data_IF_013990399801
#
_entry.id   IF_013990399801
#
_cell.length_a   1.000
_cell.length_b   1.000
_cell.length_c   1.000
_cell.angle_alpha   90.00
_cell.angle_beta   90.00
_cell.angle_gamma   90.00
#
_symmetry.space_group_name_H-M   'P 1'
#
loop_
_entity.id
_entity.type
_entity.pdbx_description
1 polymer ?
#
# COMPACT_ATOMS: atom_id res chain seq x y z
N UNK A 1 7.96 4.67 13.44
CA UNK A 1 7.37 4.72 12.03
C UNK A 1 6.53 3.29 11.89
N UNK A 2 5.30 3.08 11.75
CA UNK A 2 4.55 2.06 11.36
C UNK A 2 4.46 1.77 9.77
N UNK A 3 4.90 -0.16 9.71
CA UNK A 3 4.63 -0.37 8.39
C UNK A 3 3.53 -1.53 8.20
N UNK A 4 3.41 -1.48 6.88
CA UNK A 4 2.21 -2.33 6.31
C UNK A 4 2.86 -3.23 5.45
N UNK A 5 2.69 -4.39 6.01
CA UNK A 5 2.83 -5.99 4.97
C UNK A 5 1.55 -6.22 4.45
N UNK A 6 1.64 -6.62 3.10
CA UNK A 6 0.57 -7.40 2.75
C UNK A 6 0.83 -7.93 2.05
N UNK A 7 -0.07 -9.59 1.26
CA UNK A 7 0.49 -10.57 0.53
C UNK A 7 1.24 -11.61 1.25
N UNK A 8 2.03 -11.55 2.55
CA UNK A 8 2.95 -12.51 3.09
C UNK A 8 1.98 -14.03 2.51
N UNK A 9 2.64 -14.95 2.20
CA UNK A 9 2.04 -16.48 2.23
C UNK A 9 2.18 -16.92 3.42
N UNK A 10 1.13 -17.86 3.83
CA UNK A 10 1.05 -18.46 5.13
C UNK A 10 2.11 -19.27 4.96
N UNK A 11 2.99 -19.45 4.74
CA UNK A 11 4.62 -19.97 5.17
C UNK A 11 5.38 -18.96 6.06
N UNK A 12 5.22 -17.90 5.68
CA UNK A 12 6.38 -17.08 6.21
C UNK A 12 5.56 -16.19 7.40
N UNK A 13 6.39 -16.96 8.56
CA UNK A 13 6.44 -16.15 9.81
C UNK A 13 7.06 -15.01 10.49
N UNK A 14 6.58 -14.63 11.55
CA UNK A 14 6.75 -13.22 12.52
C UNK A 14 8.34 -13.49 12.16
N UNK A 15 9.41 -14.71 12.74
CA UNK A 15 10.66 -14.90 13.02
C UNK A 15 11.11 -14.37 11.58
N UNK A 16 10.98 -15.19 10.42
CA UNK A 16 11.34 -15.12 9.61
C UNK A 16 11.43 -13.39 8.61
N UNK A 17 10.49 -13.02 8.81
CA UNK A 17 9.87 -11.90 8.43
C UNK A 17 10.84 -10.27 9.22
N UNK A 18 11.24 -10.80 11.22
CA UNK A 18 11.87 -10.12 11.47
C UNK A 18 13.42 -10.16 10.91
N UNK A 19 13.68 -11.80 11.15
CA UNK A 19 14.92 -11.41 10.05
C UNK A 19 15.10 -10.47 8.71
N UNK A 20 14.46 -11.04 7.92
CA UNK A 20 14.55 -9.69 7.18
C UNK A 20 14.53 -8.47 7.01
N UNK A 21 13.85 -7.88 8.28
CA UNK A 21 13.51 -6.78 8.57
C UNK A 21 14.92 -5.95 9.37
N UNK A 22 15.52 -7.26 10.54
CA UNK A 22 16.58 -6.36 11.41
C UNK A 22 18.09 -6.65 9.79
N UNK A 23 18.04 -6.82 8.79
CA UNK A 23 18.97 -6.39 8.00
C UNK A 23 19.01 -5.29 7.32
N UNK A 24 17.84 -4.59 7.78
CA UNK A 24 17.57 -3.06 6.76
C UNK A 24 17.64 -2.30 8.31
N UNK A 25 17.05 -2.50 9.45
CA UNK A 25 17.11 -1.95 11.12
C UNK A 25 16.30 -2.29 11.81
N UNK A 26 16.58 -1.60 12.92
CA UNK A 26 16.14 -2.51 14.24
C UNK A 26 14.34 -1.88 14.29
N UNK A 27 14.06 -3.52 14.85
CA UNK A 27 12.28 -4.03 14.46
C UNK A 27 11.76 -3.47 16.13
N UNK A 28 11.02 -2.68 16.21
CA UNK A 28 10.21 -2.51 17.74
C UNK A 28 9.19 -3.25 18.11
N UNK A 29 8.19 -3.69 17.07
CA UNK A 29 7.13 -4.50 17.39
C UNK A 29 6.82 -5.30 15.92
N UNK A 30 6.19 -6.40 15.73
CA UNK A 30 5.72 -7.04 14.73
C UNK A 30 4.45 -7.46 15.27
N UNK A 31 3.38 -7.69 14.25
CA UNK A 31 1.72 -8.16 14.51
C UNK A 31 1.41 -8.49 13.50
N UNK A 32 1.06 -9.86 12.76
CA UNK A 32 0.19 -10.26 12.15
C UNK A 32 -0.91 -10.63 12.10
N UNK A 33 -1.46 -9.74 11.42
CA UNK A 33 -3.08 -10.38 11.51
C UNK A 33 -3.36 -11.64 10.67
N UNK A 34 -4.25 -12.51 11.98
CA UNK A 34 -4.85 -13.73 11.74
C UNK A 34 -6.33 -13.75 11.70
N UNK A 35 -6.66 -14.28 11.00
CA UNK A 35 -8.41 -14.12 10.91
C UNK A 35 -8.80 -15.02 11.94
N UNK A 36 -9.75 -14.67 13.04
CA UNK A 36 -9.72 -14.97 14.14
C UNK A 36 -11.16 -16.09 14.11
N UNK A 37 -12.02 -16.06 13.29
CA UNK A 37 -13.12 -17.44 12.96
C UNK A 37 -12.30 -18.79 12.66
N UNK A 38 -11.31 -18.36 11.23
CA UNK A 38 -10.62 -19.80 10.68
C UNK A 38 -9.54 -20.00 11.60
N UNK A 39 -8.35 -19.07 11.95
CA UNK A 39 -7.61 -19.00 12.27
C UNK A 39 -6.76 -19.04 10.82
N UNK A 40 -7.05 -19.07 9.74
CA UNK A 40 -6.04 -19.02 8.49
C UNK A 40 -5.47 -17.28 8.86
N UNK A 41 -3.93 -17.21 8.94
CA UNK A 41 -3.41 -16.11 8.24
C UNK A 41 -3.92 -15.36 7.13
N UNK A 42 -4.11 -14.32 7.29
CA UNK A 42 -4.46 -13.15 6.09
C UNK A 42 -4.03 -12.74 5.29
N UNK A 43 -2.32 -13.11 5.30
CA UNK A 43 -1.98 -12.67 4.89
C UNK A 43 -0.97 -10.93 4.43
N UNK A 44 -1.28 -10.70 6.31
CA UNK A 44 -0.87 -9.35 6.20
C UNK A 44 -0.87 -8.80 7.77
N UNK A 45 -0.07 -7.07 8.17
CA UNK A 45 0.47 -7.40 8.94
C UNK A 45 0.92 -5.70 9.55
N UNK A 46 1.40 -5.30 10.94
CA UNK A 46 1.89 -4.09 10.92
C UNK A 46 3.32 -4.25 11.71
N UNK A 47 4.80 -3.31 11.36
CA UNK A 47 5.56 -3.33 11.70
C UNK A 47 5.90 -2.06 12.30
N UNK A 48 6.10 -2.17 13.88
CA UNK A 48 6.93 -0.64 14.04
C UNK A 48 8.29 -0.89 14.27
N UNK A 49 9.02 0.51 13.61
CA UNK A 49 10.29 0.75 13.49
C UNK A 49 10.55 1.72 14.33
N UNK A 50 11.64 1.97 14.97
CA UNK A 50 11.84 3.28 15.69
C UNK A 50 12.56 4.33 15.00
N UNK A 51 13.22 4.22 14.02
CA UNK A 51 13.93 4.47 12.90
C UNK A 51 13.24 4.84 11.37
N UNK A 52 12.96 6.23 10.60
CA UNK A 52 12.67 6.40 9.50
C UNK A 52 13.18 5.84 8.42
N UNK A 53 14.40 6.39 8.60
CA UNK A 53 15.48 5.87 7.16
C UNK A 53 15.48 4.43 7.27
N UNK A 54 15.35 3.67 8.45
CA UNK A 54 15.59 2.09 8.33
C UNK A 54 14.29 1.65 7.92
N UNK A 55 13.50 2.41 8.20
CA UNK A 55 11.81 1.89 7.75
C UNK A 55 11.50 2.03 6.09
N UNK A 56 11.99 2.92 5.49
CA UNK A 56 12.13 3.49 4.35
C UNK A 56 13.52 2.54 3.38
N UNK A 57 14.33 1.87 4.01
CA UNK A 57 15.04 0.96 3.03
C UNK A 57 14.85 -0.35 3.36
N UNK A 58 14.00 -0.70 4.51
CA UNK A 58 13.26 -2.05 4.85
C UNK A 58 12.19 -1.99 3.35
N UNK A 59 11.01 -0.87 3.14
CA UNK A 59 9.89 -0.90 2.10
C UNK A 59 10.58 -1.04 0.87
N UNK A 60 11.43 -0.53 0.37
CA UNK A 60 12.48 -0.20 -0.95
C UNK A 60 13.10 -1.56 -1.19
N UNK A 61 13.67 -2.40 -0.02
CA UNK A 61 14.49 -3.36 -0.56
C UNK A 61 13.43 -4.64 -0.10
N UNK A 62 12.14 -4.78 0.41
CA UNK A 62 11.27 -5.95 0.78
C UNK A 62 10.04 -5.56 0.07
N UNK A 63 9.47 -4.53 -0.39
CA UNK A 63 8.10 -4.66 -1.19
C UNK A 63 9.01 -5.30 -2.68
N UNK A 64 7.85 -5.97 -3.21
CA UNK A 64 7.77 -6.60 -4.34
C UNK A 64 8.98 -7.85 -4.33
N UNK A 65 9.47 -8.04 -3.19
CA UNK A 65 10.02 -9.38 -3.26
C UNK A 65 9.65 -10.51 -3.20
N UNK A 66 9.83 -11.42 -3.88
CA UNK A 66 9.33 -13.14 -4.28
C UNK A 66 9.95 -13.38 -3.31
N UNK A 67 8.77 -14.11 -2.54
CA UNK A 67 9.03 -14.94 -1.27
C UNK A 67 7.79 -16.70 -1.64
N UNK A 68 8.27 -17.51 -1.20
CA UNK A 68 7.45 -18.42 -1.37
C UNK A 68 6.54 -18.66 -3.41
N UNK A 69 6.79 -17.68 -4.10
CA UNK A 69 6.24 -17.45 -5.07
C UNK A 69 5.11 -16.39 -5.16
N UNK A 70 5.40 -15.36 -3.89
CA UNK A 70 4.12 -14.25 -4.13
C UNK A 70 4.75 -13.57 -3.52
N UNK A 71 4.83 -12.20 -4.40
CA UNK A 71 5.22 -10.79 -3.76
C UNK A 71 5.10 -10.14 -2.47
N UNK A 72 6.08 -9.73 -2.00
CA UNK A 72 5.20 -9.24 -0.65
C UNK A 72 5.13 -7.77 -0.77
N UNK A 73 4.35 -7.43 -0.14
CA UNK A 73 4.02 -5.85 -0.70
C UNK A 73 3.90 -4.87 0.82
N UNK A 74 4.94 -4.17 0.62
CA UNK A 74 5.31 -3.38 2.28
C UNK A 74 5.04 -1.78 1.76
N UNK A 75 4.18 -1.07 2.41
CA UNK A 75 3.93 0.41 2.43
C UNK A 75 3.96 1.38 4.07
N UNK A 76 4.05 2.07 3.49
CA UNK A 76 4.18 3.05 5.32
C UNK A 76 2.71 3.33 5.01
N UNK A 77 2.86 3.11 6.49
CA UNK A 77 1.29 3.54 6.98
C UNK A 77 1.36 4.52 8.33
N UNK A 78 0.80 5.63 7.68
CA UNK A 78 0.54 6.52 9.42
C UNK A 78 -0.90 6.18 9.94
N UNK A 79 -0.49 6.77 11.53
CA UNK A 79 -1.62 5.96 12.51
C UNK A 79 -3.13 6.70 12.06
N UNK A 80 -3.01 7.99 11.07
CA UNK A 80 -4.30 8.30 10.17
C UNK A 80 -4.68 7.69 9.44
N UNK A 81 -4.43 6.57 9.05
CA UNK A 81 -4.39 6.01 7.62
C UNK A 81 -4.88 4.15 8.18
N UNK A 82 -5.10 3.87 9.34
CA UNK A 82 -5.55 2.62 9.68
C UNK A 82 -7.29 2.87 10.24
N UNK A 83 -7.66 4.27 9.56
CA UNK A 83 -9.54 4.51 10.11
C UNK A 83 -10.19 4.71 8.97
N UNK A 84 -9.47 5.13 7.83
CA UNK A 84 -10.00 5.85 6.55
C UNK A 84 -9.81 5.28 5.01
N UNK A 85 -11.03 4.58 4.58
CA UNK A 85 -10.96 4.77 2.88
C UNK A 85 -10.10 5.00 2.00
N UNK A 86 -8.46 5.18 1.33
CA UNK A 86 -7.61 5.25 1.10
C UNK A 86 -8.38 6.24 -0.03
N UNK A 87 -7.90 7.53 -0.73
CA UNK A 87 -8.47 8.36 -1.47
C UNK A 87 -7.21 7.98 -2.23
N UNK A 88 -7.55 7.50 -3.41
CA UNK A 88 -6.41 7.15 -4.87
C UNK A 88 -6.15 8.59 -5.69
N UNK A 89 -5.24 8.61 -4.93
CA UNK A 89 -4.60 9.94 -5.97
C UNK A 89 -3.19 9.31 -6.96
N UNK A 90 -2.62 9.34 -8.04
CA UNK A 90 -3.46 9.96 -9.27
C UNK A 90 -2.23 9.36 -10.68
N UNK A 91 -3.16 9.42 -11.68
CA UNK A 91 -2.72 9.52 -12.72
C UNK A 91 -3.03 9.03 -13.78
N UNK A 92 -4.26 9.12 -15.25
CA UNK A 92 -3.58 10.13 -16.32
C UNK A 92 -4.27 10.77 -17.07
N UNK A 93 -3.97 11.95 -17.62
CA UNK A 93 -4.36 12.48 -19.12
C UNK A 93 -5.57 12.97 -18.91
N UNK A 94 -6.76 14.22 -18.81
CA UNK A 94 -6.64 15.20 -19.93
C UNK A 94 -6.71 14.80 -20.92
N UNK A 95 -7.33 14.68 -22.06
CA UNK A 95 -8.15 16.12 -22.90
C UNK A 95 -9.14 15.88 -23.98
N UNK A 96 -10.48 16.04 -22.98
CA UNK A 96 -11.71 16.58 -23.85
C UNK A 96 -11.89 17.74 -24.25
N UNK A 97 -11.51 17.61 -25.75
CA UNK A 97 -11.82 18.88 -26.46
C UNK A 97 -13.34 18.58 -26.81
N UNK A 98 -14.36 19.78 -26.43
CA UNK A 98 -15.55 19.86 -26.50
C UNK A 98 -15.11 20.96 -27.63
N UNK A 99 -15.83 20.20 -28.85
CA UNK A 99 -16.06 20.97 -30.10
C UNK A 99 -17.27 20.44 -30.31
N UNK A 100 -18.10 21.78 -29.85
CA UNK A 100 -19.70 22.05 -30.41
C UNK A 100 -19.69 23.28 -31.25
N UNK A 101 -19.67 22.84 -32.43
CA UNK A 101 -20.06 23.42 -33.81
C UNK A 101 -21.71 22.90 -34.24
N UNK A 102 -22.72 23.39 -33.84
CA UNK A 102 -23.86 22.54 -34.32
C UNK A 102 -24.48 23.94 -34.52
N UNK A 103 -24.66 24.67 -35.94
CA UNK A 103 -25.57 25.62 -36.35
C UNK A 103 -26.79 26.01 -36.09
N UNK A 104 -27.28 26.59 -36.14
CA UNK A 104 -28.83 27.18 -36.36
C UNK A 104 -29.16 28.87 -36.42
N UNK A 105 -28.74 29.40 -37.44
CA UNK A 105 -30.26 30.19 -37.90
C UNK A 105 -31.64 30.57 -36.68
N UNK A 106 -31.62 31.89 -36.24
CA UNK A 106 -32.88 32.71 -36.70
C UNK A 106 -32.43 34.07 -36.55
N UNK A 107 -32.05 34.90 -37.58
CA UNK A 107 -32.24 36.73 -37.40
C UNK A 107 -33.13 36.97 -37.51
N UNK A 108 -33.99 37.13 -36.70
CA UNK A 108 -35.50 37.56 -36.69
C UNK A 108 -35.19 39.45 -35.70
N UNK A 109 -35.00 39.91 -36.64
CA UNK A 109 -34.49 41.68 -36.11
C UNK A 109 -35.84 42.45 -36.92
N UNK A 110 -36.59 43.12 -36.31
CA UNK A 110 -38.15 43.79 -36.94
C UNK A 110 -37.13 44.57 -38.23
#
# INVERSE_FOLDING_TARGET
>A
MKLFIANVPYKLEEAELKQMLVQYGQVASIKLVTDPQTGKRKGFGFIEMPVQDQAQKAISGLHDKEVYGRKLALSEVTENDLGKPKKQKSNTQTHNSNNNNTGEIDGNRW
#
